data_IF_812013362839
#
_entry.id   IF_812013362839
#
_cell.length_a   1.000
_cell.length_b   1.000
_cell.length_c   1.000
_cell.angle_alpha   90.00
_cell.angle_beta   90.00
_cell.angle_gamma   90.00
#
_symmetry.space_group_name_H-M   'P 1'
#
loop_
_entity.id
_entity.type
_entity.pdbx_description
1 polymer ?
#
# COMPACT_ATOMS: atom_id res chain seq x y z
N UNK A 1 -15.97 2.17 -18.39
CA UNK A 1 -14.71 3.07 -18.48
C UNK A 1 -14.26 3.61 -17.15
N UNK A 2 -15.08 4.48 -16.10
CA UNK A 2 -14.70 5.19 -15.42
C UNK A 2 -14.01 3.91 -14.09
N UNK A 3 -15.00 2.97 -13.79
CA UNK A 3 -14.83 1.95 -12.86
C UNK A 3 -13.53 1.68 -12.70
N UNK A 4 -13.25 1.21 -14.39
CA UNK A 4 -11.77 0.81 -14.61
C UNK A 4 -10.85 1.88 -14.17
N UNK A 5 -10.76 3.27 -14.34
CA UNK A 5 -9.84 4.04 -13.78
C UNK A 5 -10.03 4.64 -12.94
N UNK A 6 -11.12 3.93 -11.83
CA UNK A 6 -11.03 4.61 -10.30
C UNK A 6 -10.66 3.03 -9.92
N UNK A 7 -10.61 1.81 -10.25
CA UNK A 7 -10.02 0.90 -9.79
C UNK A 7 -8.77 0.83 -10.52
N UNK A 8 -7.55 1.54 -11.07
CA UNK A 8 -6.44 1.86 -11.04
C UNK A 8 -6.07 2.62 -10.01
N UNK A 9 -7.04 3.87 -9.78
CA UNK A 9 -6.12 4.58 -8.74
C UNK A 9 -6.39 3.78 -7.54
N UNK A 10 -7.32 3.17 -6.85
CA UNK A 10 -6.96 2.55 -5.67
C UNK A 10 -6.08 1.31 -5.71
N UNK A 11 -5.54 1.22 -7.02
CA UNK A 11 -4.13 0.66 -6.87
C UNK A 11 -2.99 1.31 -6.52
N UNK A 12 -2.84 2.22 -7.11
CA UNK A 12 -1.85 3.24 -6.83
C UNK A 12 -2.13 3.58 -5.37
N UNK A 13 -3.03 3.89 -4.89
CA UNK A 13 -2.85 3.93 -3.24
C UNK A 13 -2.31 3.38 -2.48
N UNK A 14 -1.58 2.21 -2.57
CA UNK A 14 -0.99 0.77 -2.36
C UNK A 14 0.07 0.10 -3.06
N UNK A 15 1.45 1.12 -2.65
CA UNK A 15 2.65 0.59 -3.45
C UNK A 15 3.09 -1.19 -3.10
N UNK A 16 4.07 -1.45 -4.25
CA UNK A 16 4.63 -2.76 -3.88
C UNK A 16 5.57 -2.11 -2.28
N UNK A 17 5.53 -3.04 -1.77
CA UNK A 17 7.27 -3.10 0.00
C UNK A 17 7.53 -4.10 -0.46
N UNK A 18 7.42 -5.09 -1.41
CA UNK A 18 8.68 -6.31 -1.25
C UNK A 18 9.86 -5.99 -2.24
N UNK A 19 11.06 -6.57 -1.04
CA UNK A 19 12.42 -6.67 -1.90
C UNK A 19 12.92 -4.72 -2.29
N UNK A 20 13.06 -4.01 -1.27
CA UNK A 20 13.21 -2.46 -1.10
C UNK A 20 14.80 -2.47 -0.33
N UNK A 21 15.07 -1.29 -0.33
CA UNK A 21 16.74 -1.50 0.41
C UNK A 21 16.64 0.19 1.04
N UNK A 22 16.59 0.56 1.43
CA UNK A 22 16.37 -0.28 2.99
C UNK A 22 15.29 -1.06 2.91
N UNK A 23 14.78 -1.67 3.99
CA UNK A 23 13.48 -2.55 4.07
C UNK A 23 12.10 -1.46 4.49
N UNK A 24 10.94 -1.80 3.97
CA UNK A 24 9.98 -1.26 4.22
C UNK A 24 9.48 -1.37 5.69
N UNK A 25 8.95 0.01 6.22
CA UNK A 25 9.22 -0.46 7.96
C UNK A 25 7.00 -0.92 8.38
N UNK A 26 7.13 -1.14 9.64
CA UNK A 26 6.17 -1.20 10.23
C UNK A 26 4.80 -0.06 9.49
N UNK A 27 5.09 0.54 9.27
CA UNK A 27 4.24 2.29 9.61
C UNK A 27 3.88 1.75 7.73
N UNK A 28 4.75 1.68 7.12
CA UNK A 28 4.17 1.50 5.84
C UNK A 28 3.89 0.77 5.18
N UNK A 29 3.28 -0.43 6.09
CA UNK A 29 2.93 -1.98 5.85
C UNK A 29 1.28 -1.50 6.83
N UNK A 30 1.59 -0.84 7.97
CA UNK A 30 0.24 -0.77 8.23
C UNK A 30 -0.59 0.70 7.52
N UNK A 31 0.02 1.64 7.12
CA UNK A 31 -0.68 2.25 6.06
C UNK A 31 -1.48 1.76 4.73
N UNK A 32 -0.74 0.86 4.40
CA UNK A 32 -1.27 0.36 2.71
C UNK A 32 -2.37 -0.79 3.62
N UNK A 33 -2.50 -1.55 4.63
CA UNK A 33 -3.80 -1.69 5.37
C UNK A 33 -4.46 -0.97 5.59
N UNK A 34 -4.80 0.26 5.94
CA UNK A 34 -5.42 1.37 6.22
C UNK A 34 -6.20 1.95 5.18
N UNK A 35 -5.17 1.74 4.19
CA UNK A 35 -5.49 2.00 2.38
C UNK A 35 -7.03 0.95 2.05
N UNK A 36 -6.24 0.03 2.22
CA UNK A 36 -7.09 -1.36 1.89
C UNK A 36 -8.67 -1.40 2.57
N UNK A 37 -8.46 -1.09 3.96
CA UNK A 37 -9.75 -1.13 4.67
C UNK A 37 -10.52 0.10 4.17
N UNK A 38 -10.09 1.44 3.73
CA UNK A 38 -10.54 2.47 3.96
C UNK A 38 -11.21 2.06 2.59
N UNK A 39 -10.77 1.55 1.34
CA UNK A 39 -11.48 1.32 -0.24
C UNK A 39 -12.38 0.31 -0.27
N UNK A 40 -12.36 -1.25 0.93
CA UNK A 40 -13.15 -1.53 0.42
C UNK A 40 -14.60 -1.58 1.85
N UNK A 41 -14.26 -0.37 2.48
CA UNK A 41 -15.10 -0.30 3.45
C UNK A 41 -16.16 1.23 3.06
N UNK A 42 -15.33 1.81 2.12
CA UNK A 42 -15.36 3.22 2.24
C UNK A 42 -15.55 4.32 2.87
N UNK A 43 -15.43 4.21 4.12
CA UNK A 43 -14.95 4.77 5.69
C UNK A 43 -13.96 5.40 4.98
N UNK A 44 -13.58 7.01 5.08
CA UNK A 44 -12.53 7.57 5.59
C UNK A 44 -11.70 7.62 6.73
N UNK A 45 -13.07 7.73 7.62
CA UNK A 45 -12.76 7.56 9.09
C UNK A 45 -13.85 6.34 9.51
N UNK A 46 -14.03 5.31 10.30
CA UNK A 46 -15.08 5.16 10.88
C UNK A 46 -15.47 5.44 11.96
N UNK A 47 -17.40 5.13 12.34
CA UNK A 47 -18.19 5.77 13.21
C UNK A 47 -17.23 5.18 14.57
N UNK A 48 -18.03 6.04 15.86
CA UNK A 48 -17.97 5.01 17.00
C UNK A 48 -18.13 4.02 17.23
N UNK A 49 -19.15 3.48 16.39
CA UNK A 49 -19.89 2.25 16.59
C UNK A 49 -18.97 0.57 15.77
N UNK A 50 -18.12 1.53 15.21
CA UNK A 50 -17.34 0.59 13.99
C UNK A 50 -16.08 1.18 14.35
N UNK A 51 -15.35 1.54 15.29
CA UNK A 51 -14.14 2.09 15.63
C UNK A 51 -13.12 0.61 15.94
N UNK A 52 -13.89 -0.04 16.65
CA UNK A 52 -13.00 -1.22 16.96
C UNK A 52 -13.08 -2.22 16.41
N UNK A 53 -13.76 -2.57 15.42
CA UNK A 53 -13.68 -3.67 13.82
C UNK A 53 -12.64 -3.12 13.30
N UNK A 54 -12.64 -2.11 12.55
CA UNK A 54 -11.83 -0.90 11.92
C UNK A 54 -10.82 -0.96 12.66
N UNK A 55 -10.07 -0.53 13.73
CA UNK A 55 -8.80 -1.03 13.99
C UNK A 55 -8.42 -2.34 14.17
N UNK A 56 -9.30 -3.41 14.55
CA UNK A 56 -8.61 -4.61 14.44
C UNK A 56 -8.34 -5.38 13.07
N UNK A 57 -9.15 -4.80 11.81
CA UNK A 57 -8.88 -5.07 10.34
C UNK A 57 -7.52 -4.92 10.10
N UNK A 58 -7.16 -3.31 10.63
CA UNK A 58 -6.31 -2.73 9.95
C UNK A 58 -5.21 -3.81 10.62
N UNK A 59 -4.91 -3.86 12.02
CA UNK A 59 -4.08 -4.31 12.57
C UNK A 59 -3.49 -5.82 12.27
N UNK A 60 -5.01 -6.51 11.88
CA UNK A 60 -4.46 -8.05 11.39
C UNK A 60 -3.87 -8.12 10.00
N UNK A 61 -4.21 -6.98 9.07
CA UNK A 61 -4.07 -7.05 7.53
C UNK A 61 -2.56 -6.71 7.98
N UNK A 62 -2.07 -5.73 8.74
CA UNK A 62 -0.89 -5.20 8.83
C UNK A 62 0.42 -6.06 9.01
N UNK A 63 -0.27 -6.86 10.07
CA UNK A 63 0.17 -8.27 10.79
C UNK A 63 0.79 -9.46 9.75
N UNK A 64 -0.23 -10.03 9.07
CA UNK A 64 -0.20 -10.50 7.46
C UNK A 64 0.65 -10.41 6.78
N UNK A 65 0.16 -9.06 6.52
CA UNK A 65 1.11 -8.71 5.40
C UNK A 65 3.01 -8.56 6.01
N UNK A 66 2.86 -8.58 7.11
CA UNK A 66 4.48 -8.39 7.39
C UNK A 66 4.90 -9.54 7.55
N UNK A 67 3.90 -10.80 7.74
CA UNK A 67 4.23 -12.46 7.87
C UNK A 67 4.62 -12.46 6.43
N UNK A 68 3.79 -12.12 4.93
CA UNK A 68 4.19 -12.43 4.24
C UNK A 68 5.10 -11.88 3.19
N UNK A 69 5.71 -10.51 3.71
CA UNK A 69 6.55 -9.91 2.85
C UNK A 69 7.75 -10.51 3.48
N UNK A 70 8.06 -10.85 4.98
CA UNK A 70 9.25 -11.63 5.38
C UNK A 70 9.51 -12.75 4.69
N UNK A 71 8.22 -13.78 4.68
CA UNK A 71 8.48 -15.46 4.00
C UNK A 71 8.63 -15.17 2.74
N UNK A 72 8.50 -14.36 1.57
CA UNK A 72 9.11 -14.43 0.70
C UNK A 72 10.56 -14.43 0.14
N UNK A 73 11.02 -14.88 -0.74
CA UNK A 73 12.52 -15.61 -1.06
C UNK A 73 12.13 -14.69 -2.58
N UNK A 74 13.25 -14.04 -2.69
CA UNK A 74 13.82 -13.97 -4.64
C UNK A 74 15.39 -13.75 -4.31
N UNK A 75 15.49 -14.20 -5.64
CA UNK A 75 17.17 -13.81 -6.37
C UNK A 75 17.07 -12.52 -7.02
N UNK A 76 16.23 -11.72 -7.19
CA UNK A 76 16.29 -10.40 -7.74
C UNK A 76 17.17 -9.43 -6.62
N UNK A 77 17.63 -8.60 -7.50
CA UNK A 77 18.41 -7.31 -6.40
C UNK A 77 17.47 -6.29 -5.42
N UNK A 78 17.76 -6.06 -4.68
CA UNK A 78 16.51 -5.06 -3.50
C UNK A 78 16.43 -3.83 -4.42
N UNK A 79 15.16 -3.08 -4.63
CA UNK A 79 14.81 -2.16 -5.06
C UNK A 79 15.16 -1.14 -4.20
N UNK A 80 15.99 0.10 -4.96
CA UNK A 80 16.60 1.00 -4.26
C UNK A 80 15.31 2.05 -3.77
N UNK A 81 14.74 2.76 -2.95
CA UNK A 81 13.73 3.56 -3.23
C UNK A 81 13.57 4.43 -3.75
N UNK A 82 14.73 5.12 -3.92
CA UNK A 82 15.00 6.35 -4.08
C UNK A 82 14.82 6.29 -5.49
N UNK A 83 15.19 5.73 -6.12
CA UNK A 83 15.17 5.20 -7.75
C UNK A 83 13.85 4.83 -7.70
N UNK A 84 13.14 4.32 -7.43
CA UNK A 84 11.45 3.95 -7.81
C UNK A 84 10.73 4.80 -7.61
N UNK A 85 10.75 5.88 -6.54
CA UNK A 85 10.81 7.22 -6.42
C UNK A 85 10.71 8.26 -7.57
N UNK A 86 11.87 8.28 -7.82
CA UNK A 86 12.04 8.90 -9.02
C UNK A 86 11.64 8.47 -10.58
N UNK A 87 11.28 7.45 -10.11
CA UNK A 87 11.01 6.95 -11.85
C UNK A 87 9.50 7.26 -11.75
N UNK A 88 8.78 6.57 -10.19
CA UNK A 88 7.36 7.20 -10.40
C UNK A 88 6.99 8.68 -10.73
N UNK A 89 7.79 10.09 -10.08
CA UNK A 89 7.76 10.67 -10.36
C UNK A 89 8.10 11.88 -11.78
N UNK A 90 8.95 10.60 -12.82
CA UNK A 90 9.33 10.65 -14.42
C UNK A 90 7.94 10.30 -14.76
N UNK A 91 7.62 9.39 -14.45
CA UNK A 91 6.42 9.22 -15.58
C UNK A 91 5.19 9.95 -15.09
N UNK A 92 5.05 10.27 -14.03
CA UNK A 92 3.60 11.39 -13.92
C UNK A 92 3.97 12.61 -14.00
N UNK A 93 5.42 13.02 -14.38
CA UNK A 93 5.61 14.24 -15.19
C UNK A 93 5.75 14.42 -16.60
N UNK A 94 5.68 13.43 -17.30
CA UNK A 94 5.17 12.36 -18.71
C UNK A 94 3.86 13.06 -18.82
N UNK A 95 3.38 11.66 -18.06
CA UNK A 95 1.66 12.02 -18.10
C UNK A 95 1.25 13.15 -18.30
N UNK A 96 1.69 14.25 -17.29
CA UNK A 96 0.89 15.15 -17.22
C UNK A 96 1.67 17.01 -18.40
N UNK A 97 2.65 16.30 -17.96
CA UNK A 97 3.70 17.45 -18.87
C UNK A 97 3.15 17.40 -20.41
#
# INVERSE_FOLDING_TARGET
MSLKAEQNRMCRNIKTLFNFEPPVTEEETRAAALQYVRKITGFNKPSKANEAAFAAAVDEIAAISRELLTSLETNAAPRNREEEAAKAKARAVVRFG
#
